data_IF_594727962452
#
_entry.id   IF_594727962452
#
_cell.length_a   1.000
_cell.length_b   1.000
_cell.length_c   1.000
_cell.angle_alpha   90.00
_cell.angle_beta   90.00
_cell.angle_gamma   90.00
#
_symmetry.space_group_name_H-M   'P 1'
#
loop_
_entity.id
_entity.type
_entity.pdbx_description
1 polymer ?
#
# COMPACT_ATOMS: atom_id res chain seq x y z
N UNK A 1 -28.94 -37.47 -7.61
CA UNK A 1 -28.62 -36.27 -7.86
C UNK A 1 -27.22 -36.20 -7.49
N UNK A 2 -26.54 -36.25 -8.59
CA UNK A 2 -25.26 -36.04 -8.01
C UNK A 2 -24.84 -35.09 -7.21
N UNK A 3 -24.04 -34.78 -6.19
CA UNK A 3 -23.55 -32.82 -5.86
C UNK A 3 -23.06 -32.40 -6.26
N UNK A 4 -23.08 -31.22 -6.44
CA UNK A 4 -22.52 -30.20 -6.82
C UNK A 4 -20.92 -30.58 -6.34
N UNK A 5 -19.75 -30.68 -6.69
CA UNK A 5 -18.14 -30.36 -6.28
C UNK A 5 -17.91 -28.94 -7.05
N UNK A 6 -16.94 -27.95 -5.77
CA UNK A 6 -16.40 -26.93 -6.71
C UNK A 6 -15.00 -27.54 -6.66
N UNK A 7 -14.12 -27.26 -7.44
CA UNK A 7 -12.69 -26.93 -7.56
C UNK A 7 -12.17 -25.60 -7.90
N UNK A 8 -11.47 -25.15 -6.94
CA UNK A 8 -11.18 -23.74 -7.71
C UNK A 8 -9.43 -23.74 -6.79
N UNK A 9 -8.49 -22.78 -7.63
CA UNK A 9 -6.97 -22.60 -7.24
C UNK A 9 -7.05 -20.83 -6.82
N UNK A 10 -6.74 -20.73 -6.10
CA UNK A 10 -6.59 -19.35 -5.50
C UNK A 10 -4.91 -19.15 -5.80
N UNK A 11 -4.24 -18.11 -7.40
CA UNK A 11 -2.68 -18.41 -7.62
C UNK A 11 -2.82 -16.87 -6.69
N UNK A 12 -1.29 -16.85 -5.95
CA UNK A 12 -1.51 -16.01 -4.93
C UNK A 12 -2.00 -15.65 -3.52
N UNK A 13 -0.91 -16.24 -2.65
CA UNK A 13 -1.91 -16.48 -1.27
C UNK A 13 -0.89 -15.61 -0.32
N UNK A 14 -0.69 -13.90 -1.07
CA UNK A 14 -0.89 -12.98 -0.05
C UNK A 14 -2.39 -12.33 0.45
N UNK A 15 -2.70 -11.03 0.86
CA UNK A 15 -3.92 -10.43 1.71
C UNK A 15 -4.96 -10.62 0.81
N UNK A 16 -4.40 -10.39 -0.43
CA UNK A 16 -5.89 -10.70 -1.38
C UNK A 16 -6.37 -12.18 -1.92
N UNK A 17 -5.52 -12.75 -1.75
CA UNK A 17 -5.40 -14.58 -2.07
C UNK A 17 -6.30 -15.35 -0.74
N UNK A 18 -5.67 -14.42 0.69
CA UNK A 18 -6.23 -14.72 1.90
C UNK A 18 -7.78 -14.50 2.17
N UNK A 19 -7.78 -13.05 1.63
CA UNK A 19 -9.78 -12.24 1.24
C UNK A 19 -10.38 -13.62 0.66
N UNK A 20 -10.21 -14.47 -0.55
CA UNK A 20 -10.89 -15.10 -1.49
C UNK A 20 -10.98 -16.26 -0.38
N UNK A 21 -10.04 -16.93 -0.30
CA UNK A 21 -9.95 -18.26 0.90
C UNK A 21 -11.31 -18.01 2.03
N UNK A 22 -11.15 -16.98 2.58
CA UNK A 22 -12.08 -16.23 3.90
C UNK A 22 -13.20 -16.13 3.61
N UNK A 23 -13.51 -15.34 2.37
CA UNK A 23 -14.66 -15.08 2.17
C UNK A 23 -15.43 -16.81 1.31
N UNK A 24 -14.75 -17.57 0.67
CA UNK A 24 -15.63 -18.74 0.13
C UNK A 24 -15.66 -19.33 1.86
N UNK A 25 -14.85 -19.58 2.59
CA UNK A 25 -15.29 -20.00 3.78
C UNK A 25 -16.23 -19.63 4.66
N UNK A 26 -16.49 -18.22 4.68
CA UNK A 26 -17.59 -17.59 5.52
C UNK A 26 -18.79 -17.61 4.82
N UNK A 27 -18.66 -17.69 3.76
CA UNK A 27 -20.19 -17.86 2.80
C UNK A 27 -20.68 -19.29 2.90
N UNK A 28 -20.18 -20.51 2.68
CA UNK A 28 -20.36 -22.12 2.88
C UNK A 28 -20.29 -22.23 4.43
N UNK A 29 -20.02 -21.55 5.15
CA UNK A 29 -20.77 -21.77 6.51
C UNK A 29 -21.77 -21.20 7.16
N UNK A 30 -22.27 -19.88 6.22
CA UNK A 30 -23.46 -19.48 6.44
C UNK A 30 -25.05 -20.11 5.75
N UNK A 31 -23.98 -20.25 4.49
CA UNK A 31 -25.07 -21.30 3.73
C UNK A 31 -24.66 -22.44 2.87
N UNK A 32 -24.49 -23.31 3.08
CA UNK A 32 -24.20 -24.41 2.31
C UNK A 32 -24.15 -24.78 0.96
N UNK A 33 -23.86 -24.11 -0.15
CA UNK A 33 -24.39 -24.61 -1.83
C UNK A 33 -23.65 -25.54 -2.35
N UNK A 34 -22.35 -25.83 -1.65
CA UNK A 34 -21.72 -27.20 -2.44
C UNK A 34 -21.44 -28.87 -1.67
N UNK A 35 -21.93 -29.75 -1.92
CA UNK A 35 -21.13 -30.71 -1.12
C UNK A 35 -19.87 -30.98 -0.96
N UNK A 36 -19.12 -30.53 -1.77
CA UNK A 36 -17.28 -30.46 -1.40
C UNK A 36 -16.96 -29.71 -2.05
N UNK A 37 -16.06 -28.82 -1.26
CA UNK A 37 -15.21 -27.65 -2.22
C UNK A 37 -13.91 -28.15 -1.75
N UNK A 38 -13.30 -28.07 -3.19
CA UNK A 38 -11.50 -27.75 -3.03
C UNK A 38 -10.98 -26.41 -3.03
N UNK A 39 -10.26 -25.73 -2.38
CA UNK A 39 -9.87 -24.77 -2.37
C UNK A 39 -8.13 -24.99 -3.12
N UNK A 40 -7.25 -24.92 -3.91
CA UNK A 40 -6.20 -24.96 -3.80
C UNK A 40 -5.18 -23.55 -3.78
N UNK A 41 -4.51 -23.36 -2.49
CA UNK A 41 -3.47 -22.08 -2.69
C UNK A 41 -2.08 -22.18 -2.98
N UNK A 42 -1.93 -21.58 -4.30
CA UNK A 42 -0.63 -21.53 -4.72
C UNK A 42 0.18 -20.26 -4.79
N UNK A 43 1.25 -19.94 -4.09
CA UNK A 43 1.92 -19.24 -3.79
C UNK A 43 3.37 -19.94 -3.32
N UNK A 44 4.58 -19.38 -4.09
CA UNK A 44 6.25 -19.67 -3.58
C UNK A 44 6.38 -19.64 -1.99
N UNK A 45 5.76 -19.02 -1.48
CA UNK A 45 6.08 -18.56 -0.67
C UNK A 45 4.78 -19.05 0.69
N UNK A 46 5.01 -18.96 1.91
CA UNK A 46 3.59 -19.10 2.83
C UNK A 46 2.36 -18.44 2.69
N UNK A 47 1.39 -19.57 2.84
CA UNK A 47 -0.11 -18.52 2.78
C UNK A 47 -0.48 -17.79 3.71
N UNK A 48 -0.81 -16.41 3.14
CA UNK A 48 -1.24 -15.46 4.19
C UNK A 48 -0.83 -14.27 3.82
N UNK A 49 0.85 -14.56 3.91
CA UNK A 49 1.90 -13.40 3.83
C UNK A 49 2.13 -13.37 1.95
N UNK A 50 2.36 -14.55 1.51
CA UNK A 50 2.75 -14.52 0.13
C UNK A 50 4.05 -13.76 0.00
N UNK A 51 4.60 -13.68 -1.45
CA UNK A 51 5.95 -13.55 -1.33
C UNK A 51 6.72 -11.54 -0.79
N UNK A 52 4.84 -10.92 -0.74
CA UNK A 52 5.45 -9.62 -0.47
C UNK A 52 5.74 -9.08 1.21
N UNK A 53 4.50 -10.14 1.92
CA UNK A 53 4.72 -9.24 3.16
C UNK A 53 5.55 -10.91 4.43
N UNK A 54 6.67 -11.27 3.58
CA UNK A 54 7.44 -12.56 3.97
C UNK A 54 7.98 -11.66 5.51
N UNK A 55 7.62 -12.67 6.78
CA UNK A 55 8.16 -12.50 7.95
C UNK A 55 9.85 -11.95 8.32
N UNK A 56 10.38 -12.77 7.11
CA UNK A 56 12.16 -12.52 7.31
C UNK A 56 12.79 -11.77 6.53
N UNK A 57 11.69 -10.65 6.12
CA UNK A 57 12.26 -9.24 5.24
C UNK A 57 12.83 -8.66 6.20
N UNK A 58 13.54 -7.40 6.13
CA UNK A 58 14.32 -6.12 6.89
C UNK A 58 13.18 -5.73 7.89
N UNK A 59 13.63 -5.94 9.04
CA UNK A 59 12.65 -5.04 10.12
C UNK A 59 13.01 -3.42 9.77
N UNK A 60 13.45 -2.96 9.02
CA UNK A 60 13.90 -1.51 8.41
C UNK A 60 13.03 -0.73 7.37
N UNK A 61 11.93 -2.30 7.03
CA UNK A 61 11.05 -1.69 6.02
C UNK A 61 10.18 -1.86 6.89
N UNK A 62 8.72 -0.56 6.72
CA UNK A 62 7.78 -0.31 7.25
C UNK A 62 6.59 -0.50 6.39
N UNK A 63 4.98 -0.84 6.58
CA UNK A 63 4.20 -0.03 6.28
C UNK A 63 4.06 0.69 5.72
N UNK A 64 2.77 1.29 4.83
CA UNK A 64 2.58 2.58 4.77
C UNK A 64 0.84 2.91 5.41
N UNK A 65 0.75 1.94 6.47
CA UNK A 65 -0.60 2.35 6.61
C UNK A 65 -0.49 2.25 8.27
N UNK A 66 -1.47 3.23 9.07
CA UNK A 66 -1.10 2.50 10.70
C UNK A 66 -1.29 1.65 10.89
N UNK A 67 -1.29 0.82 12.50
CA UNK A 67 -1.34 -0.64 12.85
C UNK A 67 -3.09 -0.32 13.10
N UNK A 68 -3.80 -0.04 13.37
CA UNK A 68 -5.46 -0.03 13.67
C UNK A 68 -6.00 0.44 12.40
N UNK A 69 -5.76 0.89 11.34
CA UNK A 69 -6.10 0.46 9.94
C UNK A 69 -5.81 -0.64 9.19
N UNK A 70 -5.39 -1.84 9.97
CA UNK A 70 -4.99 -2.81 9.22
C UNK A 70 -5.63 -3.73 9.85
N UNK A 71 -6.16 -4.52 8.62
CA UNK A 71 -6.95 -5.94 8.72
C UNK A 71 -7.77 -6.37 7.45
N UNK A 72 -8.07 -8.00 7.53
CA UNK A 72 -8.35 -8.82 6.96
C UNK A 72 -9.53 -9.16 6.74
N UNK A 73 -10.18 -9.14 8.16
CA UNK A 73 -11.32 -9.13 8.53
C UNK A 73 -12.82 -8.14 8.13
N UNK A 74 -13.21 -8.34 7.85
CA UNK A 74 -15.07 -7.37 7.34
C UNK A 74 -15.77 -6.76 8.34
N UNK A 75 -16.10 -5.70 8.39
CA UNK A 75 -17.12 -4.90 9.11
C UNK A 75 -17.97 -4.26 8.18
N UNK A 76 -19.04 -3.66 8.88
CA UNK A 76 -19.82 -2.86 8.02
C UNK A 76 -19.99 -2.05 7.22
N UNK A 77 -18.35 -1.52 6.98
CA UNK A 77 -17.88 -0.29 6.10
C UNK A 77 -17.61 -0.79 4.66
N UNK A 78 -17.56 -2.53 4.59
CA UNK A 78 -17.35 -3.36 2.81
C UNK A 78 -18.82 -3.29 2.95
N UNK A 79 -18.96 -3.30 1.43
CA UNK A 79 -20.12 -4.24 0.60
C UNK A 79 -19.60 -5.48 -0.38
N UNK A 80 -20.51 -6.12 0.62
CA UNK A 80 -19.61 -7.77 0.04
C UNK A 80 -21.47 -8.40 0.21
N UNK A 81 -20.99 -9.77 -1.13
CA UNK A 81 -21.76 -10.76 -0.22
C UNK A 81 -21.66 -11.82 0.79
N UNK A 82 -22.43 -12.53 1.44
CA UNK A 82 -22.10 -13.47 2.54
C UNK A 82 -22.32 -12.14 3.65
N UNK A 83 -21.92 -13.07 4.92
CA UNK A 83 -21.72 -12.79 6.25
C UNK A 83 -20.70 -11.27 6.45
N UNK A 84 -20.73 -11.00 7.51
CA UNK A 84 -19.75 -10.14 7.99
C UNK A 84 -19.31 -10.93 9.35
N UNK A 85 -17.78 -11.20 8.63
CA UNK A 85 -16.95 -11.97 9.93
C UNK A 85 -16.19 -10.71 10.87
N UNK A 86 -16.42 -10.14 11.60
CA UNK A 86 -15.33 -9.50 12.25
C UNK A 86 -13.81 -10.08 13.05
N UNK A 87 -12.91 -9.19 13.00
CA UNK A 87 -11.38 -10.16 13.61
C UNK A 87 -11.14 -9.05 13.94
N UNK A 88 -10.08 -9.24 14.65
CA UNK A 88 -9.05 -8.21 14.93
C UNK A 88 -8.01 -7.45 13.88
N UNK A 89 -8.33 -5.96 14.04
CA UNK A 89 -7.15 -5.69 13.33
C UNK A 89 -5.85 -5.74 13.92
N UNK A 90 -4.71 -5.66 13.55
CA UNK A 90 -3.13 -5.74 13.38
C UNK A 90 -3.01 -4.98 14.71
N UNK A 91 -3.49 -3.84 15.30
CA UNK A 91 -3.20 -3.06 16.16
C UNK A 91 -4.06 -4.33 17.42
N UNK A 92 -4.88 -4.70 17.75
CA UNK A 92 -5.18 -5.57 18.81
C UNK A 92 -5.14 -6.73 18.77
N UNK A 93 -4.54 -7.38 17.36
CA UNK A 93 -3.62 -8.92 17.53
C UNK A 93 -2.42 -8.27 18.36
N UNK A 94 -2.04 -7.14 17.70
CA UNK A 94 -0.65 -7.12 18.75
C UNK A 94 -0.63 -7.19 19.97
N UNK A 95 -2.26 -6.06 20.23
CA UNK A 95 -2.20 -6.06 21.42
C UNK A 95 -2.29 -7.90 22.37
N UNK A 96 -3.11 -8.59 21.49
CA UNK A 96 -3.33 -10.07 22.46
C UNK A 96 -2.06 -10.69 22.43
N UNK A 97 -0.97 -10.37 21.56
CA UNK A 97 0.89 -10.90 21.53
C UNK A 97 1.12 -10.13 22.58
N UNK A 98 0.94 -9.27 22.80
CA UNK A 98 1.82 -8.18 24.05
C UNK A 98 1.26 -9.23 25.68
N UNK A 99 0.14 -9.36 25.43
CA UNK A 99 -0.22 -10.26 26.87
C UNK A 99 -0.17 -11.62 26.84
N UNK A 100 -0.25 -12.36 25.93
CA UNK A 100 -0.44 -13.67 25.76
C UNK A 100 0.34 -14.17 24.65
N UNK A 101 1.35 -13.46 24.38
CA UNK A 101 2.54 -14.49 22.83
C UNK A 101 3.50 -14.99 23.91
N UNK A 102 3.71 -15.84 23.56
CA UNK A 102 4.57 -16.77 24.79
C UNK A 102 5.87 -16.62 23.75
N UNK A 103 7.72 -17.03 24.65
CA UNK A 103 8.19 -17.40 23.79
C UNK A 103 8.75 -18.46 23.12
N UNK A 104 8.89 -18.73 21.94
CA UNK A 104 9.36 -19.73 20.96
C UNK A 104 7.87 -20.14 19.90
N UNK A 105 6.80 -19.38 20.09
CA UNK A 105 5.74 -19.16 18.98
C UNK A 105 5.91 -18.38 18.38
N UNK A 106 6.27 -17.19 18.81
CA UNK A 106 7.10 -15.56 18.29
C UNK A 106 8.47 -15.30 18.21
N UNK A 107 9.07 -15.34 17.23
CA UNK A 107 10.27 -14.61 17.69
C UNK A 107 10.41 -13.16 18.78
N UNK A 108 11.80 -13.59 19.68
CA UNK A 108 12.08 -11.96 20.59
C UNK A 108 11.45 -10.13 19.73
N UNK A 109 12.30 -10.36 18.47
CA UNK A 109 11.79 -9.03 17.67
C UNK A 109 10.24 -8.67 17.57
N UNK A 110 9.59 -9.67 17.61
CA UNK A 110 8.10 -9.56 17.27
C UNK A 110 7.19 -9.54 17.90
N UNK A 111 7.79 -9.95 19.22
CA UNK A 111 6.80 -9.96 20.64
C UNK A 111 7.59 -8.58 21.49
N UNK A 112 8.46 -8.02 20.97
CA UNK A 112 9.20 -6.93 21.42
C UNK A 112 8.33 -5.44 20.34
N UNK A 113 7.99 -5.81 19.19
CA UNK A 113 7.28 -4.68 18.58
C UNK A 113 6.02 -4.91 19.01
N UNK A 114 5.26 -5.95 19.20
CA UNK A 114 3.87 -5.73 19.33
C UNK A 114 3.71 -5.20 20.63
N UNK A 115 4.62 -5.07 21.79
CA UNK A 115 4.56 -4.63 22.73
C UNK A 115 4.94 -3.11 22.95
N UNK A 116 5.44 -2.91 21.75
CA UNK A 116 5.86 -1.27 21.98
C UNK A 116 4.95 -0.85 20.64
N UNK A 117 4.58 -1.04 19.79
CA UNK A 117 3.37 -0.71 18.68
C UNK A 117 1.96 -0.13 19.40
N UNK A 118 2.06 1.32 18.79
CA UNK A 118 0.95 2.11 18.81
C UNK A 118 -0.54 2.01 18.24
N UNK A 119 -1.44 2.34 18.41
CA UNK A 119 -2.53 2.52 17.44
C UNK A 119 -2.38 3.04 15.82
N UNK A 120 -1.47 3.87 16.01
CA UNK A 120 -1.01 4.81 15.05
C UNK A 120 0.36 4.93 14.44
N UNK A 121 1.09 3.81 14.84
CA UNK A 121 2.43 3.49 14.68
C UNK A 121 2.58 2.69 13.33
N UNK A 122 3.55 3.08 12.28
CA UNK A 122 3.51 2.61 10.89
C UNK A 122 4.34 0.98 11.47
N UNK A 123 3.97 -0.54 11.51
CA UNK A 123 4.23 -1.46 11.64
C UNK A 123 5.31 -1.53 10.69
N UNK A 124 6.42 -2.76 10.84
CA UNK A 124 7.34 -3.12 10.20
C UNK A 124 6.76 -4.17 9.17
N UNK A 125 6.85 -4.13 7.97
CA UNK A 125 6.30 -5.12 7.20
C UNK A 125 6.54 -6.66 6.96
N UNK A 126 7.51 -7.09 7.72
CA UNK A 126 7.68 -8.22 8.63
C UNK A 126 6.66 -8.97 9.75
N UNK A 127 6.60 -7.93 10.84
CA UNK A 127 5.12 -7.91 11.31
C UNK A 127 4.25 -7.90 11.11
N UNK A 128 3.65 -7.18 9.92
CA UNK A 128 2.39 -7.16 9.07
C UNK A 128 2.36 -8.55 8.86
N UNK A 129 3.51 -9.32 8.16
CA UNK A 129 3.71 -10.81 7.13
C UNK A 129 3.13 -11.69 8.42
N UNK A 130 3.29 -11.60 9.94
CA UNK A 130 3.25 -12.89 10.96
C UNK A 130 2.05 -12.24 11.54
N UNK A 131 1.01 -11.34 11.26
CA UNK A 131 -0.31 -11.38 11.32
C UNK A 131 -1.21 -11.72 10.07
N UNK A 132 -0.52 -11.60 9.02
CA UNK A 132 -1.35 -12.41 7.53
C UNK A 132 -1.15 -14.30 7.81
N UNK A 133 0.00 -14.25 8.41
CA UNK A 133 -0.03 -15.89 8.45
C UNK A 133 -0.40 -15.88 9.72
N UNK A 134 -1.05 -15.75 11.09
CA UNK A 134 -2.00 -16.01 11.90
C UNK A 134 -3.42 -16.55 10.97
N UNK A 135 -3.41 -14.45 10.18
CA UNK A 135 -4.70 -14.70 9.94
C UNK A 135 -5.11 -15.60 9.01
N UNK A 136 -4.11 -15.92 7.83
CA UNK A 136 -4.65 -17.24 7.15
C UNK A 136 -4.66 -19.13 8.00
N UNK A 137 -3.83 -19.04 9.41
CA UNK A 137 -4.28 -19.70 10.04
C UNK A 137 -5.40 -20.21 10.93
N UNK A 138 -5.83 -18.95 11.17
CA UNK A 138 -7.26 -18.89 11.68
C UNK A 138 -8.44 -19.02 11.14
N UNK A 139 -8.11 -18.55 9.73
CA UNK A 139 -8.89 -19.24 8.45
C UNK A 139 -9.23 -20.25 8.24
N UNK A 140 -8.71 -21.20 7.78
CA UNK A 140 -7.40 -22.57 7.57
C UNK A 140 -8.23 -23.65 8.83
N UNK A 141 -8.23 -22.81 10.11
CA UNK A 141 -8.71 -24.33 11.20
C UNK A 141 -10.22 -23.80 11.38
N UNK A 142 -10.59 -22.44 10.82
CA UNK A 142 -12.20 -22.33 11.29
C UNK A 142 -12.82 -23.13 9.47
N UNK A 143 -12.08 -23.28 8.43
CA UNK A 143 -12.45 -24.44 7.08
C UNK A 143 -14.18 -24.99 7.25
N UNK A 144 -15.21 -24.49 6.77
CA UNK A 144 -16.01 -25.46 7.13
C UNK A 144 -15.64 -27.35 6.36
N UNK A 145 -16.07 -28.07 7.29
CA UNK A 145 -15.40 -30.02 6.84
C UNK A 145 -15.75 -29.91 5.56
N UNK A 146 -16.99 -29.47 4.82
CA UNK A 146 -16.77 -29.77 3.16
C UNK A 146 -15.59 -28.85 2.64
N UNK A 147 -15.18 -28.41 3.11
CA UNK A 147 -14.03 -27.51 2.16
C UNK A 147 -12.54 -28.16 2.24
N UNK A 148 -12.20 -28.28 1.77
CA UNK A 148 -10.51 -29.00 1.81
C UNK A 148 -9.68 -28.02 1.12
N UNK A 149 -8.89 -27.04 1.81
CA UNK A 149 -7.79 -26.09 1.28
C UNK A 149 -6.72 -26.91 1.06
N UNK A 150 -5.91 -26.99 0.02
CA UNK A 150 -4.78 -27.82 -0.46
C UNK A 150 -3.54 -26.31 -0.87
N UNK A 151 -2.73 -26.21 0.16
CA UNK A 151 -1.71 -25.35 -0.20
C UNK A 151 -0.69 -26.18 -0.62
N UNK A 152 -0.04 -25.12 -2.07
CA UNK A 152 1.28 -25.80 -2.90
C UNK A 152 2.01 -24.73 -2.64
N UNK A 153 3.32 -25.30 -1.94
CA UNK A 153 4.52 -24.05 -2.03
C UNK A 153 5.30 -24.25 -3.17
N UNK A 154 4.40 -23.28 -4.10
CA UNK A 154 5.14 -23.54 -5.44
C UNK A 154 4.63 -22.28 -6.46
N UNK A 155 5.70 -22.09 -7.73
CA UNK A 155 4.91 -20.86 -8.48
C UNK A 155 3.90 -21.64 -9.40
N UNK A 156 2.92 -20.86 -9.80
CA UNK A 156 2.39 -21.14 -11.04
C UNK A 156 3.02 -20.19 -12.30
N UNK A 157 3.30 -21.32 -13.19
CA UNK A 157 3.58 -20.92 -14.63
C UNK A 157 3.27 -21.22 -16.17
N UNK A 158 1.91 -21.59 -15.82
CA UNK A 158 1.30 -21.49 -16.97
C UNK A 158 -0.60 -21.92 -16.71
N UNK A 159 -0.87 -21.50 -17.05
CA UNK A 159 -2.89 -21.86 -17.23
C UNK A 159 -3.05 -22.50 -18.18
N UNK A 160 -4.38 -22.86 -18.78
CA UNK A 160 -4.52 -23.05 -19.60
C UNK A 160 -5.98 -23.94 -19.43
N UNK A 161 -7.28 -23.48 -20.59
CA UNK A 161 -8.26 -24.28 -20.64
C UNK A 161 -7.95 -26.02 -21.13
N UNK A 162 -8.43 -27.04 -20.15
CA UNK A 162 -7.63 -28.40 -20.15
C UNK A 162 -8.42 -28.80 -21.44
N UNK A 163 -9.58 -28.99 -21.76
CA UNK A 163 -10.59 -29.08 -23.03
C UNK A 163 -10.02 -28.87 -24.21
N UNK A 164 -9.29 -27.70 -24.24
CA UNK A 164 -9.07 -26.52 -25.78
C UNK A 164 -10.51 -26.31 -26.07
N UNK A 165 -11.17 -25.96 -25.17
CA UNK A 165 -12.66 -25.30 -25.31
C UNK A 165 -12.66 -24.21 -24.36
N UNK A 166 -12.71 -23.17 -25.05
CA UNK A 166 -12.89 -21.53 -23.93
C UNK A 166 -13.93 -21.73 -23.21
N UNK A 167 -13.60 -21.15 -21.96
CA UNK A 167 -14.77 -21.69 -21.30
C UNK A 167 -14.94 -23.02 -20.26
N UNK A 168 -13.93 -24.13 -20.57
CA UNK A 168 -14.38 -25.74 -20.41
C UNK A 168 -13.18 -25.15 -18.66
N UNK A 169 -12.99 -26.45 -17.81
CA UNK A 169 -12.19 -26.17 -17.27
C UNK A 169 -10.94 -26.37 -17.22
N UNK A 170 -10.13 -25.34 -16.29
CA UNK A 170 -8.93 -24.50 -16.24
C UNK A 170 -7.72 -25.65 -15.44
N UNK A 171 -6.58 -24.99 -15.65
CA UNK A 171 -5.66 -26.16 -15.41
C UNK A 171 -4.71 -25.13 -15.07
N UNK A 172 -3.96 -25.49 -14.05
CA UNK A 172 -2.72 -24.89 -13.76
C UNK A 172 -1.27 -25.87 -13.55
N UNK A 173 -0.24 -25.31 -14.37
CA UNK A 173 1.34 -26.10 -14.02
C UNK A 173 1.79 -25.04 -12.99
N UNK A 174 2.62 -25.90 -11.96
CA UNK A 174 3.91 -25.56 -11.27
C UNK A 174 4.88 -25.40 -11.38
N UNK A 175 5.61 -24.82 -10.94
CA UNK A 175 6.96 -24.91 -11.34
C UNK A 175 7.77 -26.19 -10.64
N UNK A 176 7.57 -26.90 -10.03
CA UNK A 176 7.62 -28.41 -9.57
C UNK A 176 7.49 -29.46 -10.21
N UNK A 177 6.53 -28.92 -11.23
CA UNK A 177 5.86 -29.98 -12.29
C UNK A 177 4.68 -30.62 -11.73
N UNK A 178 4.09 -30.35 -10.77
CA UNK A 178 2.82 -30.37 -10.40
C UNK A 178 1.77 -30.33 -11.22
N UNK A 179 0.62 -30.60 -11.56
CA UNK A 179 -0.48 -29.95 -12.71
C UNK A 179 -1.78 -30.24 -12.02
N UNK A 180 -2.35 -29.04 -11.66
CA UNK A 180 -3.91 -28.94 -11.26
C UNK A 180 -4.64 -28.80 -12.36
N UNK A 181 -5.86 -29.85 -12.33
CA UNK A 181 -6.36 -30.12 -13.84
C UNK A 181 -7.99 -29.96 -13.57
N UNK A 182 -9.24 -30.27 -14.43
CA UNK A 182 -10.67 -29.45 -14.21
C UNK A 182 -10.79 -28.92 -13.29
N UNK A 183 -10.28 -27.44 -12.97
CA UNK A 183 -10.68 -26.80 -12.31
C UNK A 183 -12.06 -25.91 -12.61
N UNK A 184 -12.72 -25.67 -11.66
CA UNK A 184 -13.93 -24.98 -12.18
C UNK A 184 -13.66 -23.66 -12.30
N UNK A 185 -12.63 -23.04 -11.40
CA UNK A 185 -12.44 -21.51 -11.53
C UNK A 185 -10.97 -21.29 -11.29
N UNK A 186 -9.97 -20.68 -11.84
CA UNK A 186 -9.10 -19.67 -11.29
C UNK A 186 -9.24 -18.34 -10.75
N UNK A 187 -8.88 -18.19 -9.86
CA UNK A 187 -8.52 -16.67 -9.15
C UNK A 187 -6.74 -16.26 -9.08
N UNK A 188 -6.80 -15.34 -10.23
CA UNK A 188 -5.96 -14.23 -9.99
C UNK A 188 -5.29 -13.46 -8.78
N UNK A 189 -4.85 -13.73 -8.03
CA UNK A 189 -4.55 -12.96 -6.43
C UNK A 189 -3.03 -12.30 -6.72
N UNK A 190 -2.22 -12.21 -7.71
CA UNK A 190 -0.91 -11.81 -8.06
C UNK A 190 -0.14 -11.06 -7.55
N UNK A 191 -1.26 -9.91 -6.67
CA UNK A 191 -0.43 -8.73 -6.47
C UNK A 191 0.38 -8.07 -7.26
N UNK A 192 1.85 -7.49 -7.02
CA UNK A 192 2.55 -6.88 -7.61
C UNK A 192 3.65 -7.92 -8.04
N UNK A 193 3.88 -7.48 -9.58
CA UNK A 193 4.89 -8.64 -10.42
C UNK A 193 5.85 -7.98 -10.70
N UNK A 194 6.87 -8.46 -11.30
CA UNK A 194 7.90 -7.88 -11.82
C UNK A 194 7.92 -7.10 -12.95
N UNK A 195 9.01 -5.76 -12.99
CA UNK A 195 8.67 -5.29 -14.14
C UNK A 195 9.29 -5.56 -15.65
N UNK A 196 8.92 -5.35 -16.71
CA UNK A 196 9.70 -5.64 -17.54
C UNK A 196 10.40 -4.34 -17.64
N UNK A 197 12.07 -4.37 -17.97
CA UNK A 197 12.86 -2.91 -17.96
C UNK A 197 12.16 -2.56 -19.14
N UNK A 198 12.19 -1.26 -19.46
CA UNK A 198 11.99 -0.32 -20.37
C UNK A 198 13.22 0.11 -21.38
N UNK A 199 12.99 0.08 -22.49
CA UNK A 199 14.15 0.39 -23.54
C UNK A 199 15.45 1.28 -22.81
N UNK A 200 14.86 2.31 -21.88
CA UNK A 200 15.68 3.73 -20.97
C UNK A 200 16.59 2.58 -19.86
N UNK A 201 16.02 1.78 -19.65
CA UNK A 201 16.40 0.77 -18.28
C UNK A 201 17.28 -0.30 -19.14
N UNK A 202 16.97 -0.91 -19.57
CA UNK A 202 17.52 -1.77 -20.63
C UNK A 202 19.25 -1.29 -21.45
N UNK A 203 18.88 0.00 -21.56
CA UNK A 203 20.01 0.53 -22.01
C UNK A 203 20.95 1.09 -20.41
N UNK A 204 20.57 1.72 -19.65
CA UNK A 204 21.46 1.77 -18.34
C UNK A 204 22.00 0.50 -18.01
N UNK A 205 21.15 -0.58 -17.98
CA UNK A 205 21.76 -1.89 -17.54
C UNK A 205 23.33 -1.94 -18.44
N UNK A 206 22.60 -2.08 -19.61
CA UNK A 206 24.06 -2.14 -20.23
C UNK A 206 24.81 -1.07 -20.21
N UNK A 207 25.07 0.18 -20.41
CA UNK A 207 25.60 0.74 -20.02
C UNK A 207 27.09 1.23 -18.26
N UNK A 208 25.92 0.66 -17.96
CA UNK A 208 26.20 0.24 -16.42
C UNK A 208 27.52 -1.39 -16.49
N UNK A 209 26.94 -2.07 -17.41
CA UNK A 209 27.56 -3.16 -16.81
C UNK A 209 29.31 -2.79 -18.26
N UNK A 210 29.24 -1.89 -19.51
CA UNK A 210 30.40 -1.28 -20.03
C UNK A 210 31.15 -0.44 -19.01
N UNK A 211 30.57 -0.08 -18.37
CA UNK A 211 31.31 0.72 -16.87
C UNK A 211 31.96 0.54 -16.09
N UNK A 212 31.76 -0.98 -15.63
CA UNK A 212 32.00 -1.90 -14.56
C UNK A 212 31.42 -0.83 -13.63
N UNK A 213 29.89 -0.66 -13.49
CA UNK A 213 29.26 -0.23 -12.45
C UNK A 213 27.71 -1.25 -11.90
N UNK A 214 27.77 -1.47 -10.42
CA UNK A 214 26.59 -2.16 -10.23
C UNK A 214 25.13 -0.90 -10.33
N UNK A 215 24.23 -1.85 -11.14
CA UNK A 215 23.16 -1.30 -11.55
C UNK A 215 21.86 -2.12 -10.81
N UNK A 216 20.76 -1.74 -9.75
CA UNK A 216 20.16 -2.37 -9.23
C UNK A 216 19.09 -1.64 -10.46
N UNK A 217 18.20 -2.97 -10.41
CA UNK A 217 17.18 -2.73 -11.81
C UNK A 217 15.81 -2.81 -10.86
N UNK A 218 14.85 -2.06 -11.18
CA UNK A 218 13.50 -1.33 -10.31
C UNK A 218 13.29 -3.07 -9.65
N UNK A 219 12.81 -2.79 -8.34
CA UNK A 219 12.51 -4.10 -7.68
C UNK A 219 12.11 -3.68 -6.40
N UNK A 220 11.21 -4.86 -5.92
CA UNK A 220 10.79 -4.44 -4.53
C UNK A 220 12.19 -4.53 -3.21
N UNK A 221 12.44 -3.31 -2.51
CA UNK A 221 13.46 -3.54 -1.71
C UNK A 221 13.59 -3.77 -0.83
N UNK A 222 12.35 -4.89 -0.02
CA UNK A 222 12.61 -6.32 0.67
C UNK A 222 13.07 -7.53 -0.19
N UNK A 223 13.36 -7.34 -1.18
CA UNK A 223 14.22 -8.70 -2.24
C UNK A 223 15.47 -8.69 -2.96
N UNK A 224 16.37 -6.62 -2.48
CA UNK A 224 17.15 -6.69 -2.43
C UNK A 224 18.12 -6.53 -1.94
N UNK A 225 19.07 -7.29 -1.70
CA UNK A 225 20.68 -7.52 -0.86
C UNK A 225 21.24 -6.43 -1.44
N UNK A 226 21.11 -5.25 -0.41
CA UNK A 226 22.44 -3.93 -0.47
C UNK A 226 23.28 -4.00 -0.11
N UNK A 227 23.96 -5.30 0.57
CA UNK A 227 25.29 -5.75 0.97
C UNK A 227 26.52 -5.57 0.20
N UNK A 228 26.49 -5.07 -1.21
CA UNK A 228 27.26 -5.23 -2.36
C UNK A 228 27.75 -3.95 -2.03
N UNK A 229 27.19 -2.59 -1.52
CA UNK A 229 27.78 -1.57 -1.53
C UNK A 229 28.32 -1.12 -0.33
N UNK A 230 29.74 -0.56 -0.05
CA UNK A 230 30.83 -0.21 0.46
C UNK A 230 30.41 0.81 0.98
N UNK A 231 31.23 0.70 2.43
CA UNK A 231 30.70 2.09 3.08
C UNK A 231 31.59 3.47 2.40
N UNK A 232 30.95 4.78 2.62
CA UNK A 232 31.24 5.87 1.64
C UNK A 232 31.29 5.68 0.31
N UNK A 233 30.83 4.41 -0.47
CA UNK A 233 30.90 4.27 -1.47
C UNK A 233 29.57 5.29 -2.25
N UNK A 234 29.60 5.98 -3.65
CA UNK A 234 28.80 6.43 -4.23
C UNK A 234 27.90 5.85 -4.80
N UNK A 235 26.27 6.22 -4.17
CA UNK A 235 25.29 5.40 -5.20
C UNK A 235 24.31 6.39 -5.56
N UNK A 236 23.73 6.35 -6.54
CA UNK A 236 22.84 7.05 -7.02
C UNK A 236 21.71 6.30 -6.95
N UNK A 237 20.53 7.42 -6.78
CA UNK A 237 19.63 6.51 -5.99
C UNK A 237 18.61 7.64 -6.89
N UNK A 238 17.84 7.04 -8.06
CA UNK A 238 16.52 7.45 -9.67
C UNK A 238 15.65 7.60 -8.53
N UNK A 239 14.88 8.81 -8.27
CA UNK A 239 13.58 8.76 -7.08
C UNK A 239 13.46 9.32 -5.98
N UNK A 240 12.66 9.71 -5.57
CA UNK A 240 12.39 10.35 -3.97
C UNK A 240 10.78 10.07 -3.62
N UNK A 241 10.47 8.82 -4.44
CA UNK A 241 9.10 8.39 -3.99
C UNK A 241 9.21 7.52 -2.32
N UNK A 242 8.37 6.70 -2.26
CA UNK A 242 8.73 6.00 -0.88
C UNK A 242 9.27 4.64 -0.83
N UNK A 243 9.93 3.79 -2.10
CA UNK A 243 10.75 3.50 -1.96
C UNK A 243 11.86 3.65 -1.82
N UNK A 244 12.40 5.05 -2.11
CA UNK A 244 13.58 6.05 -1.51
C UNK A 244 13.96 5.61 -0.03
N UNK A 245 12.98 6.06 0.71
CA UNK A 245 13.14 5.95 2.11
C UNK A 245 13.09 4.67 2.42
N UNK A 246 12.81 3.60 1.89
CA UNK A 246 13.27 1.96 2.63
C UNK A 246 14.67 1.95 1.63
N UNK A 247 15.12 2.38 0.62
CA UNK A 247 16.88 2.05 0.49
C UNK A 247 17.44 3.16 1.69
N UNK A 248 16.90 4.61 1.85
CA UNK A 248 17.23 5.20 3.01
C UNK A 248 17.46 4.23 4.22
N UNK A 249 16.59 3.87 4.48
CA UNK A 249 16.43 3.26 5.99
C UNK A 249 17.49 1.95 5.89
N UNK A 250 17.29 1.31 4.78
CA UNK A 250 18.17 -0.05 4.50
C UNK A 250 20.13 0.23 4.50
N UNK A 251 20.41 1.91 3.92
CA UNK A 251 21.52 1.85 3.92
C UNK A 251 21.91 3.16 5.17
N UNK A 252 20.79 3.03 6.05
CA UNK A 252 21.18 3.90 7.43
C UNK A 252 21.09 3.38 8.71
N UNK A 253 19.97 3.27 9.01
CA UNK A 253 19.79 2.40 9.79
C UNK A 253 19.85 0.81 10.28
N UNK A 254 19.59 0.32 8.83
CA UNK A 254 19.66 -1.08 8.62
C UNK A 254 21.63 -1.33 8.43
N UNK A 255 21.98 0.26 8.45
CA UNK A 255 23.55 -0.22 9.11
C UNK A 255 23.96 0.26 10.29
N UNK A 256 23.24 0.21 10.65
CA UNK A 256 23.36 0.42 12.33
C UNK A 256 23.48 2.01 12.65
N UNK A 257 23.21 3.00 11.73
CA UNK A 257 23.15 4.04 11.96
C UNK A 257 21.20 4.41 13.34
N UNK A 258 21.38 5.30 13.82
CA UNK A 258 20.50 5.25 15.16
C UNK A 258 19.97 7.08 15.00
N UNK A 259 18.92 7.05 15.49
CA UNK A 259 18.39 8.56 15.47
C UNK A 259 18.15 9.02 16.97
N UNK A 260 18.88 9.77 17.42
CA UNK A 260 18.28 10.40 18.78
C UNK A 260 17.33 11.78 18.98
N UNK A 261 16.95 11.30 19.89
CA UNK A 261 16.13 12.43 19.83
C UNK A 261 16.89 13.79 20.78
N UNK A 262 16.48 14.77 20.47
CA UNK A 262 17.52 15.83 21.10
C UNK A 262 16.66 17.12 21.26
N UNK A 263 15.81 17.13 22.63
CA UNK A 263 14.80 18.33 22.12
C UNK A 263 13.27 17.47 21.70
N UNK A 264 13.01 18.71 20.50
CA UNK A 264 12.00 18.21 19.63
C UNK A 264 12.46 17.87 18.55
N UNK A 265 13.55 17.85 18.10
CA UNK A 265 14.53 17.23 16.70
C UNK A 265 14.77 15.57 16.82
N UNK A 266 14.85 15.40 15.90
CA UNK A 266 15.60 14.10 15.92
C UNK A 266 16.89 14.14 14.95
N UNK A 267 18.18 13.56 15.45
CA UNK A 267 19.66 13.71 15.30
C UNK A 267 20.25 12.38 15.11
N UNK A 268 20.41 11.99 13.42
CA UNK A 268 21.07 11.22 13.18
C UNK A 268 22.44 10.57 13.46
N UNK A 269 22.91 9.81 13.82
CA UNK A 269 24.20 9.38 13.96
C UNK A 269 24.47 8.46 13.03
N UNK A 270 25.23 8.44 12.43
CA UNK A 270 26.19 7.46 11.39
C UNK A 270 26.95 6.13 12.11
N UNK A 271 26.40 5.19 11.67
CA UNK A 271 27.65 4.37 12.36
C UNK A 271 29.39 3.86 11.70
N UNK A 272 29.11 5.05 10.19
CA UNK A 272 29.94 4.71 9.62
C UNK A 272 30.41 4.24 8.37
N UNK A 273 29.25 3.25 7.76
CA UNK A 273 29.08 1.97 7.43
C UNK A 273 27.99 3.07 6.27
N UNK A 274 27.71 3.78 6.33
CA UNK A 274 26.44 4.21 5.33
C UNK A 274 27.40 4.76 4.24
N UNK A 275 26.83 4.24 2.90
CA UNK A 275 27.05 4.64 2.25
C UNK A 275 26.64 6.54 1.15
N UNK A 276 27.52 6.83 0.39
CA UNK A 276 27.58 8.67 0.08
C UNK A 276 25.94 8.34 -0.72
N UNK A 277 24.75 8.76 -0.19
CA UNK A 277 23.88 8.71 -1.26
C UNK A 277 23.48 10.06 -2.10
N UNK A 278 23.74 9.77 -3.35
CA UNK A 278 23.29 10.80 -4.33
C UNK A 278 21.76 10.70 -4.93
N UNK A 279 20.55 11.60 -4.41
CA UNK A 279 19.21 11.52 -4.94
C UNK A 279 18.75 12.30 -5.62
N UNK A 280 17.78 11.70 -6.60
CA UNK A 280 17.48 12.80 -7.84
C UNK A 280 15.55 12.61 -7.84
N UNK A 281 15.00 13.22 -8.34
CA UNK A 281 13.66 13.15 -8.77
C UNK A 281 13.20 13.96 -10.14
N UNK A 282 12.39 13.83 -10.79
CA UNK A 282 12.23 15.06 -11.59
C UNK A 282 11.35 16.44 -10.70
N UNK A 283 10.55 16.13 -9.73
CA UNK A 283 10.43 16.78 -8.60
C UNK A 283 11.21 18.19 -8.08
N UNK A 284 12.75 17.06 -8.16
CA UNK A 284 14.06 18.05 -7.19
C UNK A 284 13.58 17.55 -5.50
N UNK A 285 12.59 17.41 -5.19
CA UNK A 285 12.38 17.33 -3.67
C UNK A 285 11.43 15.83 -3.38
N UNK A 286 12.05 15.52 -2.14
CA UNK A 286 11.10 14.17 -1.34
C UNK A 286 9.60 14.65 -1.27
N UNK A 287 8.37 14.14 -0.69
CA UNK A 287 7.59 13.94 -0.22
C UNK A 287 7.00 14.25 1.10
N UNK A 288 6.26 15.11 1.65
CA UNK A 288 6.18 15.31 2.90
C UNK A 288 5.62 13.78 3.50
N UNK A 289 6.58 14.11 4.73
CA UNK A 289 6.11 13.19 5.84
C UNK A 289 4.32 13.19 5.93
N UNK A 290 3.55 11.88 6.48
CA UNK A 290 2.77 12.24 6.64
C UNK A 290 2.20 12.52 8.13
N UNK A 291 0.57 12.80 7.70
CA UNK A 291 0.38 13.88 8.75
C UNK A 291 -0.10 12.56 9.69
N UNK A 292 -0.32 13.23 11.29
CA UNK A 292 -0.89 12.60 12.43
C UNK A 292 -2.30 12.06 11.64
N UNK A 293 -2.26 10.48 12.07
CA UNK A 293 -3.90 10.19 12.12
C UNK A 293 -4.95 10.70 12.77
N UNK A 294 -5.67 11.58 12.67
CA UNK A 294 -6.59 12.43 13.51
C UNK A 294 -7.96 11.79 13.21
N UNK A 295 -7.86 10.81 12.49
CA UNK A 295 -9.58 9.80 11.88
C UNK A 295 -9.43 8.71 12.39
N UNK A 296 -8.59 8.49 13.70
CA UNK A 296 -8.50 6.92 13.89
C UNK A 296 -8.87 5.82 13.26
N UNK A 297 -9.38 4.94 13.77
CA UNK A 297 -8.92 3.55 12.94
C UNK A 297 -9.97 3.23 11.73
N UNK A 298 -11.02 4.07 11.74
CA UNK A 298 -11.66 3.88 10.72
C UNK A 298 -12.78 5.09 9.86
N UNK A 299 -12.33 5.66 10.76
CA UNK A 299 -12.64 7.68 10.15
C UNK A 299 -12.04 7.55 8.70
N UNK A 300 -13.47 8.40 7.67
CA UNK A 300 -12.74 8.04 6.23
C UNK A 300 -13.69 9.87 6.24
N UNK A 301 -12.89 10.67 5.03
CA UNK A 301 -13.78 11.67 4.32
C UNK A 301 -14.73 10.73 3.54
N UNK A 302 -15.92 11.71 3.52
CA UNK A 302 -16.76 11.11 3.04
C UNK A 302 -16.84 12.15 1.84
N UNK A 303 -16.50 12.06 0.38
CA UNK A 303 -17.12 12.38 -0.68
C UNK A 303 -17.90 13.30 -1.01
N UNK A 304 -18.05 14.74 -1.17
CA UNK A 304 -18.84 15.59 -1.34
C UNK A 304 -19.59 15.64 -2.90
N UNK A 305 -18.46 15.69 -3.71
CA UNK A 305 -18.41 16.43 -5.06
C UNK A 305 -18.60 14.70 -6.29
N UNK A 306 -17.39 14.01 -6.25
CA UNK A 306 -16.89 13.03 -6.88
C UNK A 306 -17.51 12.07 -6.14
N UNK A 307 -19.16 11.30 -5.90
CA UNK A 307 -19.73 10.45 -5.69
C UNK A 307 -20.52 9.53 -6.25
N UNK A 308 -20.70 8.66 -5.67
CA UNK A 308 -21.48 7.32 -6.47
C UNK A 308 -22.30 7.65 -7.39
N UNK A 309 -23.17 8.97 -7.46
CA UNK A 309 -23.88 9.53 -8.48
C UNK A 309 -23.30 10.25 -9.42
N UNK A 310 -22.25 11.04 -9.15
CA UNK A 310 -21.58 11.53 -9.96
C UNK A 310 -20.60 10.82 -11.03
N UNK A 311 -20.11 9.75 -10.57
CA UNK A 311 -19.51 8.44 -11.33
C UNK A 311 -20.33 7.81 -12.12
N UNK A 312 -21.26 7.61 -11.49
CA UNK A 312 -23.06 6.84 -12.50
C UNK A 312 -23.27 8.12 -13.31
N UNK A 313 -23.32 9.13 -13.17
CA UNK A 313 -23.60 10.32 -14.51
C UNK A 313 -22.65 10.37 -15.69
N UNK A 314 -21.05 10.43 -14.97
CA UNK A 314 -19.88 9.88 -16.06
C UNK A 314 -20.01 8.85 -17.00
N UNK A 315 -20.75 7.54 -16.17
CA UNK A 315 -20.75 6.35 -16.98
C UNK A 315 -22.06 6.43 -18.28
N UNK A 316 -23.08 7.28 -17.43
CA UNK A 316 -24.17 7.49 -18.59
C UNK A 316 -23.68 8.19 -19.75
N UNK A 317 -22.70 9.23 -19.61
CA UNK A 317 -22.01 10.06 -20.89
C UNK A 317 -21.42 9.19 -21.40
N UNK A 318 -20.77 8.57 -21.10
CA UNK A 318 -19.95 6.82 -21.25
C UNK A 318 -20.57 6.45 -22.49
N UNK A 319 -21.33 5.86 -22.13
CA UNK A 319 -22.33 5.13 -22.96
C UNK A 319 -23.08 5.69 -23.63
N UNK A 320 -23.74 6.69 -23.56
CA UNK A 320 -24.13 7.64 -24.48
C UNK A 320 -22.83 7.82 -25.61
N UNK A 321 -21.96 7.73 -25.78
CA UNK A 321 -20.92 7.73 -26.54
C UNK A 321 -20.10 9.86 -26.42
N UNK A 322 -20.48 10.13 -25.35
CA UNK A 322 -19.38 10.76 -25.10
C UNK A 322 -18.10 10.73 -24.43
N UNK A 323 -17.30 11.37 -24.84
CA UNK A 323 -15.97 11.16 -24.50
C UNK A 323 -15.90 11.74 -23.09
N UNK A 324 -15.81 11.39 -21.81
CA UNK A 324 -15.31 11.26 -20.58
C UNK A 324 -13.46 11.30 -20.36
N UNK A 325 -13.37 12.98 -20.15
CA UNK A 325 -11.62 13.48 -19.95
C UNK A 325 -11.49 13.72 -18.56
N UNK A 326 -10.52 12.76 -18.14
CA UNK A 326 -9.89 13.03 -16.54
C UNK A 326 -9.71 14.40 -16.13
N UNK A 327 -9.08 15.29 -16.86
CA UNK A 327 -8.89 17.01 -16.46
C UNK A 327 -10.11 17.90 -16.49
N UNK A 328 -10.96 17.35 -17.95
CA UNK A 328 -12.09 18.16 -17.32
C UNK A 328 -13.33 17.55 -16.90
N UNK A 329 -13.48 16.05 -16.75
CA UNK A 329 -14.45 15.91 -15.89
C UNK A 329 -14.45 15.58 -14.84
N UNK A 330 -12.90 15.32 -14.34
CA UNK A 330 -12.84 14.25 -13.08
C UNK A 330 -12.14 15.22 -12.47
N UNK A 331 -10.81 16.01 -12.60
CA UNK A 331 -9.89 16.33 -11.78
C UNK A 331 -10.54 17.76 -10.85
N UNK A 332 -11.59 18.25 -11.77
CA UNK A 332 -11.90 19.31 -11.16
C UNK A 332 -12.81 19.00 -9.64
N UNK A 333 -13.24 18.11 -9.81
CA UNK A 333 -14.47 17.24 -8.80
C UNK A 333 -13.18 17.01 -7.25
N UNK A 334 -12.20 16.12 -7.62
CA UNK A 334 -11.18 16.19 -7.10
C UNK A 334 -10.87 17.04 -5.95
N UNK A 335 -9.92 18.57 -7.07
CA UNK A 335 -9.59 19.68 -6.79
C UNK A 335 -10.14 20.49 -5.66
N UNK A 336 -11.81 20.53 -5.87
CA UNK A 336 -12.21 21.30 -5.43
C UNK A 336 -12.51 20.82 -4.17
N UNK A 337 -13.07 19.06 -3.82
CA UNK A 337 -12.91 18.63 -2.82
C UNK A 337 -11.55 18.68 -2.16
N UNK A 338 -10.65 18.43 -2.10
CA UNK A 338 -9.52 18.53 -1.74
C UNK A 338 -9.43 20.06 -1.15
N UNK A 339 -9.46 21.22 -1.77
CA UNK A 339 -9.60 22.42 -1.66
C UNK A 339 -10.52 22.96 -0.46
N UNK A 340 -11.44 22.38 -0.73
CA UNK A 340 -12.37 22.47 0.58
C UNK A 340 -12.31 21.91 2.10
N UNK A 341 -11.16 20.90 1.59
CA UNK A 341 -10.84 20.08 2.86
C UNK A 341 -10.03 21.13 3.85
N UNK A 342 -9.16 21.23 2.69
CA UNK A 342 -7.80 22.46 3.38
C UNK A 342 -7.73 23.64 4.11
N UNK A 343 -9.62 24.42 3.22
CA UNK A 343 -9.88 25.30 3.70
C UNK A 343 -10.81 25.78 5.08
N UNK A 344 -11.81 24.66 5.15
CA UNK A 344 -12.42 24.06 6.49
C UNK A 344 -11.27 23.84 7.06
N UNK A 345 -10.35 23.04 7.53
CA UNK A 345 -9.25 22.58 8.27
C UNK A 345 -8.29 23.93 8.81
N UNK A 346 -8.44 24.65 7.68
CA UNK A 346 -7.61 26.17 8.11
C UNK A 346 -8.38 27.34 9.31
N UNK A 347 -10.08 27.08 8.65
CA UNK A 347 -10.76 27.84 9.38
C UNK A 347 -10.86 27.20 10.99
N UNK A 348 -11.13 26.05 10.80
CA UNK A 348 -11.34 25.35 12.28
C UNK A 348 -10.25 25.84 13.19
N UNK A 349 -8.71 25.40 12.15
CA UNK A 349 -7.47 25.92 13.31
C UNK A 349 -7.30 27.56 13.68
N UNK A 350 -8.55 28.27 12.98
CA UNK A 350 -8.59 29.68 13.10
C UNK A 350 -9.65 30.11 14.86
N UNK A 351 -10.58 28.79 14.72
CA UNK A 351 -11.32 28.76 15.85
C UNK A 351 -13.02 29.01 15.01
N UNK A 352 -12.60 29.35 13.95
CA UNK A 352 -14.28 29.30 13.02
C UNK A 352 -14.65 28.07 12.37
N UNK A 353 -16.09 28.41 12.82
CA UNK A 353 -16.98 27.22 11.67
C UNK A 353 -17.17 27.23 10.60
N UNK A 354 -16.59 26.24 9.97
CA UNK A 354 -15.95 25.99 8.40
C UNK A 354 -17.45 25.60 7.58
N UNK A 355 -18.53 24.86 8.65
CA UNK A 355 -19.81 24.49 8.05
C UNK A 355 -20.30 25.75 6.30
N UNK A 356 -20.97 26.70 7.19
CA UNK A 356 -20.96 27.54 6.18
C UNK A 356 -20.23 27.75 4.86
N UNK A 357 -19.05 28.09 5.20
CA UNK A 357 -18.11 28.43 4.10
C UNK A 357 -17.83 27.03 3.11
N UNK A 358 -18.14 25.98 3.89
CA UNK A 358 -18.00 24.52 2.70
C UNK A 358 -19.39 24.55 1.86
N UNK A 359 -20.17 24.43 2.46
CA UNK A 359 -21.24 24.16 1.76
C UNK A 359 -21.55 26.01 0.50
N UNK A 360 -21.36 26.51 0.43
CA UNK A 360 -20.73 27.99 -0.31
C UNK A 360 -19.78 27.33 -1.38
N UNK A 361 -18.20 26.93 -0.56
CA UNK A 361 -16.89 26.76 -2.04
C UNK A 361 -17.67 25.92 -2.62
N UNK A 362 -18.35 24.55 -2.00
CA UNK A 362 -18.54 23.54 -2.85
C UNK A 362 -19.09 23.87 -4.29
N UNK A 363 -20.39 25.04 -4.35
CA UNK A 363 -21.28 25.48 -5.24
C UNK A 363 -20.81 26.84 -6.12
N UNK A 364 -19.58 27.35 -5.67
CA UNK A 364 -19.19 28.51 -5.67
C UNK A 364 -18.62 28.03 -7.25
N UNK A 365 -18.76 29.27 -8.27
CA UNK A 365 -18.21 29.23 -9.57
C UNK A 365 -16.69 29.62 -9.07
N UNK A 366 -15.73 29.94 -10.33
CA UNK A 366 -14.05 30.19 -9.66
C UNK A 366 -13.70 31.32 -8.88
N UNK A 367 -14.79 32.75 -9.88
CA UNK A 367 -14.92 34.05 -9.31
C UNK A 367 -15.31 34.44 -7.85
N UNK A 368 -16.21 33.37 -7.73
CA UNK A 368 -16.83 33.49 -6.12
C UNK A 368 -16.04 32.47 -5.25
N UNK A 369 -15.74 31.66 -5.65
CA UNK A 369 -14.32 30.94 -4.42
C UNK A 369 -13.26 32.07 -4.31
N UNK A 370 -12.64 32.89 -5.24
CA UNK A 370 -11.72 33.51 -4.66
C UNK A 370 -12.03 35.38 -3.81
N UNK A 371 -13.67 35.13 -3.96
CA UNK A 371 -14.41 36.42 -3.47
C UNK A 371 -14.61 36.13 -1.88
N UNK A 372 -14.48 34.59 -2.01
CA UNK A 372 -15.30 33.70 -0.40
C UNK A 372 -14.22 34.05 0.68
N UNK A 373 -13.12 33.20 -0.10
CA UNK A 373 -11.39 33.21 0.48
C UNK A 373 -11.67 34.69 0.90
N UNK A 374 -10.95 35.69 -0.10
CA UNK A 374 -10.98 37.02 0.63
C UNK A 374 -12.14 37.75 2.01
N UNK A 375 -13.54 37.20 1.86
CA UNK A 375 -14.26 37.35 3.54
C UNK A 375 -14.11 36.26 3.99
N UNK A 376 -13.27 35.32 4.21
CA UNK A 376 -13.13 35.02 5.57
C UNK A 376 -11.53 35.07 5.60
N UNK A 377 -10.88 36.24 5.07
CA UNK A 377 -9.64 36.26 5.72
C UNK A 377 -8.42 35.55 5.21
N UNK A 378 -8.52 34.85 4.56
CA UNK A 378 -7.28 33.87 4.15
C UNK A 378 -6.87 34.55 2.77
N UNK A 379 -5.21 34.75 3.32
CA UNK A 379 -4.67 35.54 3.13
C UNK A 379 -3.82 34.82 1.93
N UNK A 380 -3.34 35.40 0.56
CA UNK A 380 -2.61 35.06 -0.38
C UNK A 380 -2.08 33.89 -0.42
N UNK A 381 -0.79 34.14 0.79
CA UNK A 381 -0.03 33.32 1.21
C UNK A 381 -0.97 31.91 1.85
N UNK A 382 -1.98 31.35 2.19
CA UNK A 382 -2.65 30.49 2.79
C UNK A 382 -3.78 30.06 1.49
N UNK A 383 -3.49 30.56 0.58
CA UNK A 383 -4.70 29.75 -0.65
C UNK A 383 -3.82 28.63 -1.08
N UNK A 384 -4.53 27.52 -1.51
CA UNK A 384 -4.57 26.84 -1.70
C UNK A 384 -3.86 26.61 -3.36
N UNK A 385 -2.53 26.34 -3.68
CA UNK A 385 -1.84 26.46 -4.92
C UNK A 385 -1.63 24.99 -5.94
N UNK A 386 -1.89 24.46 -6.57
CA UNK A 386 -2.08 23.07 -7.00
C UNK A 386 -0.46 22.85 -7.93
N UNK A 387 -0.23 24.73 -8.26
CA UNK A 387 1.09 24.06 -9.19
C UNK A 387 2.45 23.97 -8.37
N UNK A 388 2.44 25.37 -6.80
CA UNK A 388 3.04 25.09 -5.75
C UNK A 388 3.50 23.94 -5.62
N UNK A 389 2.71 22.87 -5.13
CA UNK A 389 2.49 21.82 -4.14
C UNK A 389 3.52 21.04 -5.09
N UNK A 390 3.04 21.02 -6.09
CA UNK A 390 3.65 19.95 -7.46
C UNK A 390 5.01 20.02 -7.88
N UNK A 391 5.21 21.71 -8.01
CA UNK A 391 6.96 21.96 -8.78
C UNK A 391 7.11 23.00 -7.46
N UNK A 392 7.28 22.77 -6.50
CA UNK A 392 8.18 23.68 -5.52
C UNK A 392 9.47 24.70 -5.76
N UNK A 393 10.12 24.04 -6.46
CA UNK A 393 10.83 24.59 -6.97
C UNK A 393 10.69 25.29 -7.90
N UNK A 394 9.72 25.43 -9.10
CA UNK A 394 9.86 26.22 -10.40
C UNK A 394 9.94 27.69 -9.90
N UNK A 395 10.59 27.87 -11.54
CA UNK A 395 10.97 29.69 -11.17
C UNK A 395 12.05 30.10 -10.06
N UNK A 396 12.51 28.76 -9.55
CA UNK A 396 13.37 29.31 -8.26
C UNK A 396 14.98 28.96 -9.04
N UNK A 397 15.88 29.84 -8.47
CA UNK A 397 17.27 29.68 -8.74
C UNK A 397 17.93 29.89 -7.44
N UNK A 398 18.69 28.89 -7.13
CA UNK A 398 19.85 29.14 -5.64
C UNK A 398 20.83 29.43 -6.43
N UNK A 399 22.17 30.27 -5.53
CA UNK A 399 23.00 30.75 -5.62
C UNK A 399 24.19 29.39 -5.69
N UNK A 400 24.14 29.08 -4.67
CA UNK A 400 24.68 27.61 -4.07
C UNK A 400 24.13 26.87 -3.86
N UNK A 401 24.48 25.68 -2.93
CA UNK A 401 24.17 24.31 -2.58
C UNK A 401 23.49 24.50 -1.33
N UNK A 402 24.55 25.23 -0.56
CA UNK A 402 23.93 25.64 0.70
C UNK A 402 22.54 26.53 1.20
N UNK A 403 22.31 27.21 0.30
CA UNK A 403 20.79 28.03 -0.18
C UNK A 403 20.10 27.00 -0.35
N UNK A 404 20.14 26.31 -1.53
CA UNK A 404 19.18 25.00 -2.06
C UNK A 404 18.72 24.39 -0.67
N UNK A 405 19.87 24.25 0.32
CA UNK A 405 19.76 22.90 1.25
C UNK A 405 18.84 24.24 2.48
N UNK A 406 18.95 25.23 2.79
CA UNK A 406 18.29 25.58 3.64
C UNK A 406 16.71 25.73 3.38
N UNK A 407 16.80 26.27 2.07
CA UNK A 407 15.50 26.24 1.16
C UNK A 407 14.32 24.86 1.32
N UNK A 408 15.14 24.25 1.06
CA UNK A 408 15.16 22.10 1.18
C UNK A 408 14.32 22.32 2.89
N UNK A 409 15.29 22.13 3.59
CA UNK A 409 15.03 22.26 5.01
C UNK A 409 13.57 23.16 5.35
N UNK A 410 13.32 24.13 5.02
CA UNK A 410 12.58 24.84 5.54
C UNK A 410 11.03 24.63 4.94
N UNK A 411 10.91 23.79 3.24
CA UNK A 411 10.10 23.69 2.82
C UNK A 411 9.64 22.07 3.53
N UNK A 412 9.99 21.07 3.84
CA UNK A 412 9.81 20.11 4.37
C UNK A 412 9.54 19.79 6.16
N UNK A 413 10.05 21.01 6.77
CA UNK A 413 10.17 21.36 8.05
C UNK A 413 8.15 21.70 7.94
#
# INVERSE_FOLDING_TARGET
MSGRHLEVCVVGAGPRGLCVVERLCANERATRSYETITVHVVDPAAPGAGTVWRPGQSRHLLTNTVASQITVYTDDSVRIEGPIEPGPSLYEWARSLARFGEPGEYDTPTLAEARALGPDSYPTRAFYGRYLLDSFQRVAARAPEHIALRVHRSRAVAMADTSGVPGGPQGIRLADGTRIHQLDAVVLALGHLPAHLTPREERTASLARIHHLSYLTPANPADVDTGFVGAGEPVLLRGLGLTFFDHMALFTTGRGGVFDRVGDRLVYRPSGREPRMFASSRRGVPYHARGENQKGASGRHVPRLLTPGAIAGLRRRAAAGERVRFRADVWPLIAAEVESVYYATLLVSRGADPGPFTDRFLTASHRERAALLDAHGIAPGDRWDWERLQQPCAGREFADRAEYRAWLLDHLA
#
